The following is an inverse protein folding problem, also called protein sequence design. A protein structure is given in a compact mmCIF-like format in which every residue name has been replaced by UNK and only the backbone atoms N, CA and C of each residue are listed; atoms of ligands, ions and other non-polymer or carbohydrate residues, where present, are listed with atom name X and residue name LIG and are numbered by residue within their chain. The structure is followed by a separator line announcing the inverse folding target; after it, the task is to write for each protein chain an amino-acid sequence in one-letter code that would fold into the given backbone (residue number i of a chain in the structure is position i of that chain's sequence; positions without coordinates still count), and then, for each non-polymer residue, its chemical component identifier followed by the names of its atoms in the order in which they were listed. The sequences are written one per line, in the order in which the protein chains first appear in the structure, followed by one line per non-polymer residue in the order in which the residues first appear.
data_IF_848924627877
#
_entry.id   IF_848924627877
#
_cell.length_a   1.000
_cell.length_b   1.000
_cell.length_c   1.000
_cell.angle_alpha   90.00
_cell.angle_beta   90.00
_cell.angle_gamma   90.00
#
_symmetry.space_group_name_H-M   'P 1'
#
loop_
_entity.id
_entity.type
_entity.pdbx_description
1 polymer ?
#
# COMPACT_ATOMS: atom_id res chain seq x y z
N UNK A 1 -36.26 -48.17 -17.49
CA UNK A 1 -35.65 -48.28 -15.98
C UNK A 1 -34.55 -46.56 -15.90
N UNK A 2 -34.92 -46.13 -14.99
CA UNK A 2 -34.63 -44.05 -15.24
C UNK A 2 -33.12 -43.35 -15.45
N UNK A 3 -33.04 -43.01 -16.38
CA UNK A 3 -31.74 -42.12 -16.30
C UNK A 3 -32.08 -40.85 -15.23
N UNK A 4 -31.02 -41.08 -14.07
CA UNK A 4 -30.95 -40.16 -12.83
C UNK A 4 -29.60 -38.84 -13.11
N UNK A 5 -30.04 -37.83 -14.11
CA UNK A 5 -29.05 -37.36 -14.22
C UNK A 5 -29.02 -36.00 -13.38
N UNK A 6 -27.45 -35.92 -12.35
CA UNK A 6 -27.75 -35.03 -11.41
C UNK A 6 -27.04 -34.15 -12.14
N UNK A 7 -27.93 -33.27 -11.73
CA UNK A 7 -27.45 -31.32 -11.91
C UNK A 7 -26.70 -31.00 -10.86
N UNK A 8 -25.31 -31.05 -11.60
CA UNK A 8 -24.36 -30.46 -10.30
C UNK A 8 -24.52 -28.60 -10.58
N UNK A 9 -24.67 -28.05 -9.29
CA UNK A 9 -25.43 -26.80 -9.12
C UNK A 9 -23.61 -26.33 -9.47
N UNK A 10 -23.39 -25.33 -10.85
CA UNK A 10 -22.06 -24.95 -10.92
C UNK A 10 -22.49 -24.33 -9.72
N UNK A 11 -21.33 -23.82 -8.80
CA UNK A 11 -21.17 -22.64 -7.45
C UNK A 11 -20.09 -21.84 -8.47
N UNK A 12 -20.73 -21.04 -9.77
CA UNK A 12 -19.90 -19.94 -10.09
C UNK A 12 -19.70 -19.25 -9.26
N UNK A 13 -18.23 -19.21 -8.39
CA UNK A 13 -18.06 -18.02 -7.55
C UNK A 13 -18.31 -16.77 -8.19
N UNK A 14 -19.21 -16.46 -6.99
CA UNK A 14 -19.59 -14.73 -7.39
C UNK A 14 -18.34 -13.95 -7.02
N UNK A 15 -17.32 -14.49 -6.95
CA UNK A 15 -15.94 -13.52 -5.81
C UNK A 15 -14.84 -13.71 -6.95
N UNK A 16 -14.56 -13.97 -8.14
CA UNK A 16 -13.49 -13.76 -9.59
C UNK A 16 -14.16 -13.00 -10.23
N UNK A 17 -14.66 -11.58 -9.66
CA UNK A 17 -13.94 -10.50 -10.98
C UNK A 17 -13.18 -9.86 -11.22
N UNK A 18 -12.75 -10.81 -12.22
CA UNK A 18 -11.13 -10.13 -12.90
C UNK A 18 -10.85 -8.94 -12.66
N UNK A 19 -10.70 -8.33 -12.24
CA UNK A 19 -10.24 -6.72 -11.55
C UNK A 19 -8.54 -6.94 -12.64
N UNK A 20 -8.52 -6.28 -13.86
CA UNK A 20 -6.95 -5.84 -14.37
C UNK A 20 -6.18 -5.32 -13.72
N UNK A 21 -4.77 -4.87 -14.02
CA UNK A 21 -3.78 -4.64 -13.55
C UNK A 21 -3.68 -3.44 -12.97
N UNK A 22 -4.47 -2.67 -13.84
CA UNK A 22 -4.11 -1.06 -13.34
C UNK A 22 -5.42 -0.72 -12.12
N UNK A 23 -6.74 -2.08 -12.42
CA UNK A 23 -7.50 -1.72 -11.28
C UNK A 23 -6.74 -2.46 -10.03
N UNK A 24 -6.17 -3.30 -10.13
CA UNK A 24 -5.74 -3.27 -8.86
C UNK A 24 -4.33 -2.54 -8.24
N UNK A 25 -3.61 -1.70 -9.21
CA UNK A 25 -2.71 -0.58 -8.79
C UNK A 25 -3.33 0.37 -8.20
N UNK A 26 -4.78 1.40 -8.94
CA UNK A 26 -5.66 2.40 -8.25
C UNK A 26 -5.95 1.59 -6.68
N UNK A 27 -6.70 -0.09 -6.66
CA UNK A 27 -7.31 0.07 -5.87
C UNK A 27 -6.62 0.16 -4.33
N UNK A 28 -4.90 -0.70 -4.66
CA UNK A 28 -3.86 -0.38 -3.81
C UNK A 28 -3.71 1.06 -3.58
N UNK A 29 -3.46 1.95 -3.88
CA UNK A 29 -3.02 3.08 -3.88
C UNK A 29 -4.26 3.93 -2.89
N UNK A 30 -5.37 3.49 -3.68
CA UNK A 30 -6.59 4.18 -2.97
C UNK A 30 -6.56 3.75 -1.09
N UNK A 31 -6.58 2.03 -1.22
CA UNK A 31 -6.42 1.56 0.18
C UNK A 31 -5.54 2.18 1.07
N UNK A 32 -4.27 1.81 0.61
CA UNK A 32 -3.02 2.27 1.30
C UNK A 32 -3.27 3.83 1.75
N UNK A 33 -3.63 5.37 1.35
CA UNK A 33 -3.84 6.47 1.37
C UNK A 33 -5.61 6.56 2.17
N UNK A 34 -6.17 5.61 2.31
CA UNK A 34 -7.51 6.14 2.79
C UNK A 34 -6.91 5.56 4.83
N UNK A 35 -6.02 4.12 4.72
CA UNK A 35 -5.47 3.65 5.84
C UNK A 35 -4.54 4.78 6.33
N UNK A 36 -3.91 5.37 5.49
CA UNK A 36 -3.08 6.02 6.24
C UNK A 36 -3.60 7.86 6.48
N UNK A 37 -4.28 8.19 5.68
CA UNK A 37 -5.25 9.43 6.04
C UNK A 37 -5.59 9.42 7.81
N UNK A 38 -6.37 7.92 8.22
CA UNK A 38 -7.25 7.23 9.01
C UNK A 38 -5.88 7.50 10.11
N UNK A 39 -4.63 7.25 10.06
CA UNK A 39 -3.73 7.05 10.80
C UNK A 39 -3.21 8.73 11.18
N UNK A 40 -3.33 9.22 10.31
CA UNK A 40 -3.13 10.44 10.78
C UNK A 40 -3.66 11.05 11.29
N UNK A 41 -5.32 11.40 11.05
CA UNK A 41 -6.31 11.12 11.80
C UNK A 41 -6.64 11.07 13.69
N UNK A 42 -6.11 9.94 13.47
CA UNK A 42 -5.82 9.51 14.88
C UNK A 42 -4.69 9.95 15.25
N UNK A 43 -3.69 10.42 15.07
CA UNK A 43 -2.07 10.74 15.74
C UNK A 43 -2.90 12.49 16.04
N UNK A 44 -3.80 12.98 15.40
CA UNK A 44 -4.06 14.46 15.37
C UNK A 44 -5.06 14.24 16.72
N UNK A 45 -6.08 14.05 16.73
CA UNK A 45 -6.60 13.06 17.64
C UNK A 45 -6.09 12.78 19.36
N UNK A 46 -4.77 12.38 19.00
CA UNK A 46 -3.79 12.00 20.37
C UNK A 46 -2.75 12.65 20.60
N UNK A 47 -3.12 14.19 19.80
CA UNK A 47 -2.46 15.34 19.89
C UNK A 47 -0.94 15.13 19.55
N UNK A 48 -0.43 14.39 18.21
CA UNK A 48 0.38 14.78 17.28
C UNK A 48 0.61 15.99 16.13
N UNK A 49 1.68 17.01 16.71
CA UNK A 49 1.76 17.99 15.54
C UNK A 49 2.29 17.77 14.49
N UNK A 50 2.60 16.45 14.02
CA UNK A 50 3.07 16.08 12.89
C UNK A 50 4.19 17.17 12.30
N UNK A 51 4.73 18.07 13.38
CA UNK A 51 5.95 18.81 12.95
C UNK A 51 7.29 17.87 13.21
N UNK A 52 8.51 18.64 12.22
CA UNK A 52 9.49 18.34 12.57
C UNK A 52 10.32 19.79 12.05
N UNK A 53 11.71 19.59 12.42
CA UNK A 53 12.71 20.59 11.76
C UNK A 53 13.36 20.12 10.66
N UNK A 54 13.27 20.95 10.00
CA UNK A 54 14.49 20.42 8.49
C UNK A 54 14.33 21.72 8.12
N UNK A 55 16.30 21.46 8.19
CA UNK A 55 17.05 22.74 8.04
C UNK A 55 16.38 24.29 8.62
N UNK A 56 16.22 23.90 10.10
CA UNK A 56 16.06 24.92 11.05
C UNK A 56 14.81 25.63 10.36
N UNK A 57 13.82 25.09 9.72
CA UNK A 57 12.43 25.45 9.39
C UNK A 57 11.50 24.36 10.11
N UNK A 58 10.41 24.83 10.51
CA UNK A 58 9.30 23.46 11.04
C UNK A 58 8.49 23.28 9.79
N UNK A 59 8.72 22.40 9.56
CA UNK A 59 8.33 21.48 8.36
C UNK A 59 6.84 20.65 9.09
N UNK A 60 5.80 20.72 8.63
CA UNK A 60 4.63 20.07 9.03
C UNK A 60 4.42 18.93 7.78
N UNK A 61 4.09 17.74 7.96
CA UNK A 61 3.63 16.45 7.48
C UNK A 61 2.20 16.56 7.66
N UNK A 62 1.74 17.94 7.12
CA UNK A 62 -0.15 18.33 6.41
C UNK A 62 -0.45 17.29 5.79
N UNK A 63 -1.69 17.02 5.68
CA UNK A 63 -2.39 15.98 5.18
C UNK A 63 -2.10 16.14 3.98
N UNK A 64 -1.51 16.83 3.06
CA UNK A 64 -1.18 16.82 1.81
C UNK A 64 0.39 16.28 1.28
N UNK A 65 1.03 16.64 2.68
CA UNK A 65 2.35 15.90 2.42
C UNK A 65 2.34 14.25 2.70
N UNK A 66 1.52 13.65 3.48
CA UNK A 66 0.91 12.55 3.57
C UNK A 66 0.26 11.68 2.31
N UNK A 67 -0.58 12.44 1.67
CA UNK A 67 -1.16 12.07 0.26
C UNK A 67 -0.42 12.02 -0.67
N UNK A 68 0.62 13.14 -1.06
CA UNK A 68 2.08 13.01 -2.36
C UNK A 68 2.83 11.44 -1.94
N UNK A 69 3.24 11.77 -0.49
CA UNK A 69 4.26 10.58 -0.06
C UNK A 69 4.10 8.74 0.12
N UNK A 70 2.31 8.78 0.24
CA UNK A 70 1.63 7.59 0.00
C UNK A 70 1.77 7.42 -1.52
N UNK A 71 1.39 8.47 -2.22
CA UNK A 71 0.73 8.00 -4.09
C UNK A 71 1.25 7.95 -5.10
N UNK A 72 2.61 8.71 -4.84
CA UNK A 72 3.44 8.93 -6.03
C UNK A 72 4.19 7.50 -5.68
N UNK A 73 5.00 7.47 -4.76
CA UNK A 73 6.02 5.80 -4.51
C UNK A 73 5.43 4.64 -4.91
N UNK A 74 4.12 4.78 -3.91
CA UNK A 74 3.29 3.45 -3.89
C UNK A 74 2.77 3.25 -5.50
N UNK A 75 2.32 4.23 -6.29
CA UNK A 75 1.90 3.93 -7.49
C UNK A 75 3.13 4.02 -8.69
N UNK A 76 3.92 4.39 -8.37
CA UNK A 76 4.71 4.31 -9.10
C UNK A 76 5.44 2.88 -9.50
N UNK A 77 6.06 2.49 -7.97
CA UNK A 77 6.29 0.91 -7.81
C UNK A 77 5.48 0.00 -8.72
N UNK A 78 4.29 0.57 -7.73
CA UNK A 78 3.65 -0.94 -8.71
C UNK A 78 3.13 -0.91 -9.86
N UNK A 79 3.19 0.42 -10.62
CA UNK A 79 3.00 0.37 -11.85
C UNK A 79 4.23 0.10 -12.63
N UNK A 80 5.46 0.91 -11.77
CA UNK A 80 6.50 -0.17 -12.56
C UNK A 80 6.73 -1.87 -12.62
N UNK A 81 6.10 -2.18 -11.18
CA UNK A 81 6.25 -3.79 -11.50
C UNK A 81 5.03 -4.75 -11.96
N UNK A 82 4.13 -3.32 -12.39
CA UNK A 82 3.18 -4.09 -13.35
C UNK A 82 3.66 -4.01 -14.84
N UNK A 83 4.15 -3.26 -15.35
CA UNK A 83 4.51 -3.20 -16.73
C UNK A 83 6.06 -4.19 -17.17
N UNK A 84 6.94 -4.52 -16.00
CA UNK A 84 7.98 -5.03 -15.86
C UNK A 84 7.45 -6.57 -16.29
N UNK A 85 6.19 -6.73 -15.32
CA UNK A 85 6.01 -8.22 -15.53
C UNK A 85 5.32 -8.46 -16.33
N UNK A 86 5.29 -7.76 -17.74
CA UNK A 86 4.56 -8.15 -18.90
C UNK A 86 5.94 -8.57 -19.33
N UNK A 87 7.30 -8.01 -19.54
CA UNK A 87 8.11 -9.06 -19.92
C UNK A 87 8.88 -10.37 -19.30
N UNK A 88 8.72 -10.13 -17.85
CA UNK A 88 9.61 -11.43 -16.87
C UNK A 88 8.44 -11.52 -15.78
N UNK A 89 7.84 -12.62 -15.62
CA UNK A 89 6.82 -12.97 -14.60
C UNK A 89 7.24 -12.61 -13.30
N UNK A 90 8.54 -13.90 -12.87
CA UNK A 90 9.79 -13.79 -11.46
C UNK A 90 9.87 -12.49 -10.52
N UNK A 91 9.69 -11.41 -11.67
CA UNK A 91 10.01 -10.11 -11.17
C UNK A 91 8.89 -9.79 -10.29
N UNK A 92 7.69 -9.97 -10.22
CA UNK A 92 7.35 -9.99 -9.04
C UNK A 92 6.69 -10.04 -7.53
N UNK A 93 7.96 -11.12 -7.83
CA UNK A 93 8.32 -11.57 -6.16
C UNK A 93 9.77 -10.70 -5.69
N UNK A 94 10.57 -10.45 -6.86
CA UNK A 94 11.33 -9.10 -5.91
C UNK A 94 11.09 -7.71 -6.40
N UNK A 95 9.72 -7.39 -6.81
CA UNK A 95 9.26 -6.17 -6.45
C UNK A 95 8.31 -6.54 -5.20
N UNK A 96 7.87 -7.81 -4.74
CA UNK A 96 7.49 -7.73 -3.48
C UNK A 96 8.22 -7.22 -2.29
N UNK A 97 9.63 -7.89 -2.19
CA UNK A 97 10.94 -7.96 -1.31
C UNK A 97 11.34 -6.02 -1.45
N UNK A 98 11.05 -5.74 -2.62
CA UNK A 98 11.66 -4.54 -2.83
C UNK A 98 10.52 -3.09 -2.39
N UNK A 99 9.22 -4.03 -2.88
CA UNK A 99 8.29 -2.93 -2.14
C UNK A 99 7.70 -3.15 -0.36
N UNK A 100 8.29 -4.04 0.05
CA UNK A 100 8.14 -4.41 1.72
C UNK A 100 9.23 -3.08 1.85
N UNK A 101 10.59 -3.49 1.49
CA UNK A 101 11.75 -3.18 2.41
C UNK A 101 12.18 -1.54 2.45
N UNK A 102 11.49 -1.26 1.03
CA UNK A 102 11.79 0.38 0.64
C UNK A 102 11.23 1.25 1.56
N UNK A 103 9.88 0.85 2.22
CA UNK A 103 9.14 2.02 2.89
C UNK A 103 9.57 2.02 4.14
N UNK A 104 10.04 0.67 4.59
CA UNK A 104 10.39 -0.07 5.93
C UNK A 104 11.91 0.89 6.12
N UNK A 105 12.79 0.91 5.33
CA UNK A 105 13.88 1.69 5.37
C UNK A 105 13.70 2.94 5.33
N UNK A 106 12.70 3.40 5.08
CA UNK A 106 12.58 5.45 5.03
C UNK A 106 11.92 5.46 6.38
N UNK A 107 11.60 4.56 7.32
CA UNK A 107 11.35 4.01 8.74
C UNK A 107 12.50 5.39 9.17
N UNK A 108 13.77 4.59 9.44
CA UNK A 108 15.22 5.21 10.16
C UNK A 108 15.20 7.14 9.51
N UNK A 109 14.48 7.37 8.26
CA UNK A 109 14.32 8.65 8.44
C UNK A 109 13.30 9.21 9.82
N UNK A 110 12.27 8.92 9.36
CA UNK A 110 11.11 9.30 10.51
C UNK A 110 11.87 9.03 11.88
N UNK A 111 12.65 8.22 12.28
CA UNK A 111 12.69 8.18 14.03
C UNK A 111 14.28 9.11 13.98
N UNK A 112 14.95 9.35 13.12
CA UNK A 112 15.64 10.44 13.24
C UNK A 112 15.33 11.69 13.33
N UNK A 113 13.80 11.69 12.98
CA UNK A 113 13.03 13.10 13.23
C UNK A 113 12.88 13.65 13.78
N UNK A 114 12.57 14.99 15.01
CA UNK A 114 12.38 15.34 16.02
C UNK A 114 11.06 15.42 15.92
N UNK A 115 10.28 14.84 15.50
CA UNK A 115 8.41 14.39 16.10
C UNK A 115 8.06 14.20 17.13
N UNK A 116 6.98 14.58 17.40
CA UNK A 116 6.85 14.23 19.03
C UNK A 116 6.47 12.60 18.91
N UNK A 117 6.11 11.92 19.94
CA UNK A 117 6.21 10.71 20.38
C UNK A 117 4.51 10.02 19.39
N UNK A 118 2.97 10.72 19.55
CA UNK A 118 2.12 10.46 18.89
C UNK A 118 2.58 10.23 17.32
N UNK A 119 3.27 11.37 16.99
CA UNK A 119 3.29 11.62 15.27
C UNK A 119 4.16 10.55 14.74
N UNK A 120 5.53 10.50 15.52
CA UNK A 120 6.39 9.31 15.40
C UNK A 120 5.72 8.04 15.00
N UNK A 121 4.68 7.45 15.87
CA UNK A 121 3.94 6.35 16.18
C UNK A 121 3.23 6.11 14.72
N UNK A 122 2.89 6.99 15.10
CA UNK A 122 1.55 7.16 13.67
C UNK A 122 2.42 7.35 12.30
N UNK A 123 3.74 8.18 11.81
CA UNK A 123 4.36 7.46 10.82
C UNK A 123 5.10 6.68 10.68
N UNK A 124 5.03 6.35 11.53
CA UNK A 124 5.99 4.50 11.66
C UNK A 124 4.42 3.36 11.32
N UNK A 125 3.74 3.18 11.12
CA UNK A 125 2.64 2.95 10.84
C UNK A 125 2.28 3.38 9.85
N UNK A 126 1.99 3.98 9.04
CA UNK A 126 2.30 4.61 7.61
C UNK A 126 3.00 3.63 6.73
N UNK A 127 4.52 3.94 7.11
CA UNK A 127 4.94 3.24 6.54
C UNK A 127 4.94 1.70 6.58
N UNK A 128 4.43 1.16 8.02
CA UNK A 128 4.07 -0.65 7.42
C UNK A 128 3.05 -0.55 6.66
N UNK A 129 1.86 0.16 6.89
CA UNK A 129 0.78 0.06 5.67
C UNK A 129 0.90 0.16 4.17
N UNK A 130 2.16 0.81 4.22
CA UNK A 130 2.26 0.95 2.84
C UNK A 130 3.03 -0.33 2.18
N UNK A 131 4.06 -1.03 2.94
CA UNK A 131 4.60 -2.23 2.86
C UNK A 131 3.82 -3.31 2.86
N UNK A 132 2.56 -3.57 3.41
CA UNK A 132 1.83 -4.16 4.07
C UNK A 132 1.15 -4.04 2.07
N UNK A 133 0.52 -3.11 2.05
CA UNK A 133 -0.60 -2.98 0.85
C UNK A 133 0.32 -3.31 -0.63
N UNK A 134 1.90 -3.03 -0.49
CA UNK A 134 2.71 -3.41 -1.83
C UNK A 134 2.70 -4.69 -2.29
N UNK A 135 3.22 -5.62 -0.98
CA UNK A 135 3.26 -6.81 -0.89
C UNK A 135 1.85 -7.59 -1.44
N UNK A 136 0.90 -7.18 -0.81
CA UNK A 136 -1.10 -7.21 -0.95
C UNK A 136 -1.16 -7.40 -2.71
N UNK A 137 -0.89 -5.86 -3.10
CA UNK A 137 -1.16 -5.68 -4.59
C UNK A 137 -0.23 -6.40 -5.49
N UNK A 138 1.01 -6.37 -4.85
CA UNK A 138 1.42 -7.27 -5.72
C UNK A 138 1.31 -8.84 -6.07
N UNK A 139 0.88 -9.58 -5.03
CA UNK A 139 0.43 -10.44 -4.76
C UNK A 139 -0.91 -11.21 -5.53
N UNK A 140 -2.02 -9.80 -5.64
CA UNK A 140 -2.79 -10.34 -6.31
C UNK A 140 -2.62 -10.19 -7.74
N UNK A 141 -1.61 -9.40 -8.09
CA UNK A 141 -1.19 -9.33 -9.27
C UNK A 141 -0.17 -10.43 -9.86
N UNK A 142 0.00 -11.19 -9.39
CA UNK A 142 0.82 -12.60 -9.21
C UNK A 142 -0.15 -13.69 -9.76
N UNK A 143 -0.87 -13.63 -8.14
CA UNK A 143 -2.11 -15.16 -8.64
C UNK A 143 -2.77 -15.18 -9.92
N UNK A 144 -2.74 -13.75 -11.11
CA UNK A 144 -3.51 -13.60 -12.35
C UNK A 144 -2.62 -14.18 -13.27
N UNK A 145 -1.14 -14.50 -12.97
CA UNK A 145 -0.12 -14.64 -14.36
C UNK A 145 -0.44 -15.85 -14.40
#
# INVERSE_FOLDING_TARGET
MSVTRTSSVSSASVWSRDYGRPTIVVASVLAALVANLVLWLVGLLAGGSFEHTDAGAIVSAAPGGVVLMTVVPLAAGLTVAALLSLWWNPIVRIAQVVGALLPLATIAGTLSADFDAASTVMLVLMHVVIAAVAVLGLEKMRVRI
#
